data_IF_432888192547
#
_entry.id   IF_432888192547
#
_cell.length_a   1.000
_cell.length_b   1.000
_cell.length_c   1.000
_cell.angle_alpha   90.00
_cell.angle_beta   90.00
_cell.angle_gamma   90.00
#
_symmetry.space_group_name_H-M   'P 1'
#
loop_
_entity.id
_entity.type
_entity.pdbx_description
1 polymer ?
#
# COMPACT_ATOMS: atom_id res chain seq x y z
N UNK A 1 -11.56 13.81 -3.42
CA UNK A 1 -11.57 11.98 -4.62
C UNK A 1 -10.64 11.08 -4.13
N UNK A 2 -11.97 10.15 -3.03
CA UNK A 2 -11.62 8.97 -2.50
C UNK A 2 -11.08 7.59 -3.84
N UNK A 3 -10.44 7.04 -4.16
CA UNK A 3 -10.14 5.94 -5.36
C UNK A 3 -10.74 4.84 -4.81
N UNK A 4 -11.95 4.12 -4.84
CA UNK A 4 -13.07 2.87 -4.74
C UNK A 4 -12.60 1.32 -5.54
N UNK A 5 -12.02 1.05 -4.55
CA UNK A 5 -11.81 -0.59 -5.59
C UNK A 5 -12.23 -1.41 -4.90
N UNK A 6 -12.78 -2.31 -5.85
CA UNK A 6 -14.14 -3.57 -5.85
C UNK A 6 -13.74 -4.47 -5.13
N UNK A 7 -12.52 -4.61 -5.19
CA UNK A 7 -12.05 -5.91 -4.27
C UNK A 7 -10.69 -5.38 -3.20
N UNK A 8 -10.54 -5.74 -2.11
CA UNK A 8 -8.98 -5.42 -1.78
C UNK A 8 -8.01 -6.06 -2.35
N UNK A 9 -7.70 -7.51 -3.11
CA UNK A 9 -6.78 -7.87 -4.12
C UNK A 9 -7.00 -6.75 -5.13
N UNK A 10 -7.56 -5.67 -5.51
CA UNK A 10 -7.60 -4.70 -6.83
C UNK A 10 -7.08 -3.45 -6.09
N UNK A 11 -7.25 -3.22 -5.12
CA UNK A 11 -6.50 -2.11 -4.30
C UNK A 11 -5.03 -2.53 -4.23
N UNK A 12 -4.84 -3.76 -3.72
CA UNK A 12 -3.00 -4.09 -3.21
C UNK A 12 -2.64 -4.09 -4.47
N UNK A 13 -3.17 -5.10 -5.55
CA UNK A 13 -2.41 -4.79 -7.08
C UNK A 13 -2.35 -3.25 -7.57
N UNK A 14 -2.79 -2.83 -7.15
CA UNK A 14 -2.54 -1.42 -7.19
C UNK A 14 -2.06 -0.35 -6.35
N UNK A 15 -1.23 -1.14 -5.07
CA UNK A 15 -0.58 0.11 -4.45
C UNK A 15 0.64 -0.67 -4.95
N UNK A 16 0.58 -2.10 -5.14
CA UNK A 16 2.07 -2.86 -5.61
C UNK A 16 2.57 -2.66 -7.34
N UNK A 17 1.71 -2.30 -7.77
CA UNK A 17 2.10 -1.34 -9.09
C UNK A 17 2.95 -0.24 -9.12
N UNK A 18 1.78 0.60 -8.42
CA UNK A 18 2.61 2.10 -7.68
C UNK A 18 3.90 1.89 -7.14
N UNK A 19 3.60 1.03 -6.10
CA UNK A 19 5.21 1.28 -5.49
C UNK A 19 6.35 0.59 -6.63
N UNK A 20 5.63 -0.55 -7.24
CA UNK A 20 7.05 -1.29 -8.61
C UNK A 20 7.36 0.47 -9.30
N UNK A 21 6.43 1.14 -9.51
CA UNK A 21 6.92 2.01 -11.20
C UNK A 21 7.69 3.25 -10.05
N UNK A 22 7.80 3.23 -9.11
CA UNK A 22 9.14 4.21 -8.14
C UNK A 22 10.41 3.20 -7.80
N UNK A 23 10.27 1.99 -8.28
CA UNK A 23 11.85 0.97 -7.67
C UNK A 23 11.33 0.78 -6.46
N UNK A 24 10.08 0.79 -5.73
CA UNK A 24 9.89 0.46 -4.52
C UNK A 24 8.88 -1.22 -4.22
N UNK A 25 9.24 -1.44 -3.02
CA UNK A 25 7.95 -3.01 -3.28
C UNK A 25 7.27 -2.57 -1.95
N UNK A 26 5.51 -2.73 -2.20
CA UNK A 26 5.16 -2.64 -1.17
C UNK A 26 4.85 -3.70 0.06
N UNK A 27 4.67 -4.16 0.91
CA UNK A 27 3.84 -5.30 1.47
C UNK A 27 2.94 -4.66 2.73
N UNK A 28 1.90 -5.45 2.93
CA UNK A 28 0.62 -5.08 3.98
C UNK A 28 1.58 -4.93 5.69
N UNK A 29 1.52 -4.13 6.12
CA UNK A 29 1.88 -4.49 7.56
C UNK A 29 0.89 -4.72 8.39
N UNK A 30 0.92 -6.32 8.65
CA UNK A 30 -0.14 -7.07 9.54
C UNK A 30 -0.03 -6.37 11.03
N UNK A 31 0.76 -5.47 11.29
CA UNK A 31 0.75 -4.68 13.16
C UNK A 31 -0.28 -3.42 12.51
N UNK A 32 -0.36 -2.74 11.82
CA UNK A 32 -1.12 -1.57 12.26
C UNK A 32 -2.24 -2.03 11.04
N UNK A 33 -2.84 -3.27 10.25
CA UNK A 33 -3.89 -3.69 9.85
C UNK A 33 -5.02 -4.16 10.76
N UNK A 34 -5.96 -3.38 10.93
CA UNK A 34 -7.36 -3.80 11.49
C UNK A 34 -8.26 -4.61 10.77
N UNK A 35 -9.00 -5.33 10.99
CA UNK A 35 -10.05 -5.86 10.19
C UNK A 35 -10.72 -4.57 9.48
N UNK A 36 -10.94 -3.62 9.77
CA UNK A 36 -11.28 -2.49 8.77
C UNK A 36 -10.45 -1.36 8.10
N UNK A 37 -9.60 -1.56 8.17
CA UNK A 37 -8.54 -0.57 7.31
C UNK A 37 -7.34 -1.59 7.54
N UNK A 38 -6.63 -1.12 6.27
CA UNK A 38 -5.52 -2.19 5.73
C UNK A 38 -4.39 -0.95 5.42
N UNK A 39 -3.02 -1.02 6.00
CA UNK A 39 -1.83 -0.22 5.31
C UNK A 39 -1.01 -0.80 5.09
N UNK A 40 -0.09 -0.30 3.89
CA UNK A 40 1.19 -0.85 3.13
C UNK A 40 2.22 -0.36 3.43
N UNK A 41 3.35 -0.42 4.00
CA UNK A 41 4.11 -0.09 3.92
C UNK A 41 5.54 -0.78 2.50
N UNK A 42 6.52 0.16 2.84
CA UNK A 42 7.57 -0.36 1.32
C UNK A 42 8.62 -1.14 2.31
N UNK A 43 8.80 -2.89 1.72
CA UNK A 43 9.53 -3.53 2.54
C UNK A 43 11.05 -2.66 1.81
N UNK A 44 11.70 -1.56 1.67
CA UNK A 44 12.81 -1.12 1.26
C UNK A 44 13.77 -0.21 1.81
N UNK A 45 14.37 -0.76 3.20
CA UNK A 45 15.63 -0.31 3.98
C UNK A 45 16.32 0.74 2.76
N UNK A 46 16.11 0.71 1.43
CA UNK A 46 16.92 1.52 1.18
C UNK A 46 16.27 2.86 0.15
N UNK A 47 14.90 3.34 0.71
CA UNK A 47 14.39 4.35 -0.20
C UNK A 47 13.35 5.00 1.27
N UNK A 48 13.55 6.15 1.62
CA UNK A 48 12.13 6.91 2.15
C UNK A 48 10.92 7.04 1.01
N UNK A 49 9.82 5.76 1.89
CA UNK A 49 8.56 5.69 1.22
C UNK A 49 7.73 7.12 2.09
N UNK A 50 7.51 8.39 1.65
CA UNK A 50 6.57 9.09 2.38
C UNK A 50 5.43 7.98 2.15
N UNK A 51 4.64 8.42 3.40
CA UNK A 51 3.84 7.59 3.73
C UNK A 51 2.33 7.65 2.83
N UNK A 52 1.68 6.66 2.14
CA UNK A 52 0.40 6.57 1.33
C UNK A 52 -0.60 6.36 2.14
N UNK A 53 -1.01 7.64 2.65
CA UNK A 53 -2.82 7.29 3.67
C UNK A 53 -4.04 7.06 2.01
N UNK A 54 -4.31 6.02 2.11
CA UNK A 54 -6.03 6.03 1.54
C UNK A 54 -7.10 6.21 2.46
N UNK A 55 -7.68 7.06 2.18
CA UNK A 55 -8.93 7.27 2.70
C UNK A 55 -10.09 6.80 2.20
#
# INVERSE_FOLDING_TARGET
EGQHFQSRKACTRHIHDFALAQGKRAVTDQKRSDGASFRYVCNNARSSCEHIEAA
#
